data_IF_861293512244
#
_entry.id   IF_861293512244
#
_cell.length_a   1.000
_cell.length_b   1.000
_cell.length_c   1.000
_cell.angle_alpha   90.00
_cell.angle_beta   90.00
_cell.angle_gamma   90.00
#
_symmetry.space_group_name_H-M   'P 1'
#
loop_
_entity.id
_entity.type
_entity.pdbx_description
1 polymer ?
#
# COMPACT_ATOMS: atom_id res chain seq x y z
N UNK A 1 33.72 9.66 -15.25
CA UNK A 1 32.33 10.22 -14.67
C UNK A 1 32.12 8.66 -13.80
N UNK A 2 31.82 8.00 -13.01
CA UNK A 2 31.55 7.29 -12.54
C UNK A 2 29.85 6.86 -12.18
N UNK A 3 29.90 6.23 -13.17
CA UNK A 3 28.05 5.70 -13.56
C UNK A 3 27.37 4.92 -12.40
N UNK A 4 26.69 5.75 -11.36
CA UNK A 4 25.88 5.28 -10.65
C UNK A 4 24.91 3.97 -10.55
N UNK A 5 24.91 2.96 -11.07
CA UNK A 5 23.92 1.98 -11.14
C UNK A 5 22.34 2.17 -11.00
N UNK A 6 21.36 2.51 -11.11
CA UNK A 6 20.25 2.72 -11.39
C UNK A 6 19.40 1.58 -10.46
N UNK A 7 20.03 1.97 -8.89
CA UNK A 7 19.43 1.01 -7.88
C UNK A 7 18.10 0.94 -7.78
N UNK A 8 17.51 -0.74 -7.90
CA UNK A 8 15.97 -0.59 -7.61
C UNK A 8 15.55 -0.57 -6.13
N UNK A 9 15.70 0.90 -5.69
CA UNK A 9 15.25 0.67 -3.95
C UNK A 9 13.77 1.05 -3.70
N UNK A 10 13.27 -0.15 -3.74
CA UNK A 10 11.94 -0.66 -3.34
C UNK A 10 11.11 0.29 -1.93
N UNK A 11 10.84 1.06 -1.92
CA UNK A 11 10.39 1.47 -0.29
C UNK A 11 9.92 0.54 0.43
N UNK A 12 10.44 0.08 1.56
CA UNK A 12 9.79 -0.52 3.03
C UNK A 12 9.78 -0.23 3.65
N UNK A 13 8.37 -0.57 4.58
CA UNK A 13 7.69 -0.09 5.66
C UNK A 13 8.07 -1.04 6.38
N UNK A 14 8.46 -0.94 7.64
CA UNK A 14 8.70 -2.00 8.29
C UNK A 14 7.75 -2.02 9.80
N UNK A 15 7.64 -3.32 10.34
CA UNK A 15 6.59 -3.38 11.38
C UNK A 15 6.56 -2.49 12.04
N UNK A 16 7.74 -2.14 12.87
CA UNK A 16 7.62 -1.07 13.74
C UNK A 16 7.04 0.39 12.97
N UNK A 17 7.57 0.65 12.13
CA UNK A 17 6.64 1.93 11.21
C UNK A 17 5.48 1.75 10.80
N UNK A 18 4.84 -0.10 10.20
CA UNK A 18 3.70 0.28 10.36
C UNK A 18 3.03 0.64 11.98
N UNK A 19 3.15 -0.07 12.99
CA UNK A 19 2.78 -0.24 13.85
C UNK A 19 2.20 1.44 14.70
N UNK A 20 3.58 2.06 14.57
CA UNK A 20 3.59 3.75 14.90
C UNK A 20 2.56 4.50 13.66
N UNK A 21 2.35 4.09 12.57
CA UNK A 21 1.62 5.00 11.24
C UNK A 21 -0.38 4.47 11.95
N UNK A 22 -0.44 3.33 12.44
CA UNK A 22 -1.79 2.66 12.97
C UNK A 22 -2.10 3.64 14.06
N UNK A 23 -1.25 3.41 14.83
CA UNK A 23 -1.64 3.94 16.43
C UNK A 23 -1.49 5.73 16.22
N UNK A 24 -0.83 6.54 15.39
CA UNK A 24 -1.24 7.34 14.78
C UNK A 24 -2.51 8.13 13.92
N UNK A 25 -2.35 7.49 12.99
CA UNK A 25 -4.07 7.35 12.67
C UNK A 25 -5.34 7.17 13.98
N UNK A 26 -5.13 6.39 14.70
CA UNK A 26 -5.85 5.63 15.46
C UNK A 26 -6.42 4.36 14.59
N UNK A 27 -6.66 3.06 15.55
CA UNK A 27 -7.70 1.73 15.06
C UNK A 27 -8.98 2.24 14.60
N UNK A 28 -9.79 2.40 14.99
CA UNK A 28 -11.28 2.49 14.35
C UNK A 28 -10.76 3.42 13.08
N UNK A 29 -10.20 4.92 13.35
CA UNK A 29 -10.69 5.37 11.70
C UNK A 29 -9.31 4.41 10.55
N UNK A 30 -8.64 3.95 11.12
CA UNK A 30 -7.66 3.66 9.95
C UNK A 30 -8.48 2.30 9.20
N UNK A 31 -9.37 1.36 10.48
CA UNK A 31 -9.75 0.28 9.81
C UNK A 31 -11.00 0.64 8.92
N UNK A 32 -11.71 1.60 9.52
CA UNK A 32 -13.06 2.04 8.57
C UNK A 32 -12.42 2.93 7.03
N UNK A 33 -11.50 3.72 7.36
CA UNK A 33 -10.89 4.14 5.69
C UNK A 33 -10.56 2.77 5.23
N UNK A 34 -9.60 1.84 5.86
CA UNK A 34 -9.70 0.95 4.50
C UNK A 34 -10.30 0.29 4.26
N UNK A 35 -12.07 -0.18 4.97
CA UNK A 35 -13.10 -0.76 4.59
C UNK A 35 -13.28 0.15 3.32
N UNK A 36 -13.55 1.36 3.90
CA UNK A 36 -14.31 2.13 2.70
C UNK A 36 -13.07 1.96 1.19
N UNK A 37 -11.95 1.73 1.16
CA UNK A 37 -11.19 2.14 0.25
C UNK A 37 -11.57 0.60 -0.54
N UNK A 38 -11.52 -0.53 0.10
CA UNK A 38 -11.95 -2.03 -0.20
C UNK A 38 -13.37 -2.04 -0.98
N UNK A 39 -13.81 -1.28 -0.38
CA UNK A 39 -15.44 -1.49 -0.81
C UNK A 39 -15.53 -1.07 -2.59
N UNK A 40 -14.87 0.55 -2.21
CA UNK A 40 -14.38 1.22 -3.51
C UNK A 40 -13.79 0.04 -4.50
N UNK A 41 -12.65 -0.20 -4.10
CA UNK A 41 -12.30 -1.47 -5.11
C UNK A 41 -12.98 -2.43 -5.87
N UNK A 42 -13.93 -3.20 -4.45
CA UNK A 42 -15.09 -4.15 -4.87
C UNK A 42 -15.95 -3.69 -5.82
N UNK A 43 -16.87 -2.20 -5.55
CA UNK A 43 -17.36 -1.80 -6.65
C UNK A 43 -17.10 -1.37 -8.39
N UNK A 44 -15.98 -1.01 -8.30
CA UNK A 44 -14.92 -0.89 -9.64
C UNK A 44 -13.94 -2.44 -9.94
N UNK A 45 -14.80 -3.76 -9.96
CA UNK A 45 -13.86 -5.17 -9.92
C UNK A 45 -14.16 -5.09 -11.24
N UNK A 46 -14.92 -4.40 -12.49
CA UNK A 46 -14.66 -4.66 -13.46
C UNK A 46 -13.33 -4.24 -14.62
N UNK A 47 -12.71 -3.33 -13.66
CA UNK A 47 -11.67 -2.52 -14.09
C UNK A 47 -10.36 -2.81 -13.36
N UNK A 48 -10.31 -4.28 -12.52
CA UNK A 48 -9.41 -4.53 -12.20
C UNK A 48 -8.39 -5.05 -12.93
N UNK A 49 -7.24 -5.03 -13.09
CA UNK A 49 -6.24 -5.62 -14.31
C UNK A 49 -6.24 -6.64 -13.43
N UNK A 50 -6.56 -7.62 -14.42
CA UNK A 50 -6.20 -9.29 -14.50
C UNK A 50 -5.28 -9.87 -14.76
N UNK A 51 -4.26 -9.00 -15.44
CA UNK A 51 -3.45 -9.80 -16.00
C UNK A 51 -1.95 -10.21 -15.01
N UNK A 52 -1.36 -11.56 -15.63
CA UNK A 52 -1.48 -12.68 -14.32
C UNK A 52 0.07 -11.90 -14.02
N UNK A 53 0.72 -12.12 -12.88
CA UNK A 53 2.27 -11.81 -12.33
C UNK A 53 2.75 -12.84 -13.13
N UNK A 54 3.60 -12.15 -13.79
CA UNK A 54 4.71 -13.26 -14.75
C UNK A 54 6.03 -13.25 -14.25
#
# INVERSE_FOLDING_TARGET
MTVIPNLNIVPFVSVDHMMKLVLKVGIDTFLRELADVVEEDFRRWQSFDKTPRI
#
